data_IF_478570908597
#
_entry.id   IF_478570908597
#
_cell.length_a   1.000
_cell.length_b   1.000
_cell.length_c   1.000
_cell.angle_alpha   90.00
_cell.angle_beta   90.00
_cell.angle_gamma   90.00
#
_symmetry.space_group_name_H-M   'P 1'
#
loop_
_entity.id
_entity.type
_entity.pdbx_description
1 polymer ?
#
# COMPACT_ATOMS: atom_id res chain seq x y z
N UNK A 1 -13.67 5.68 0.38
CA UNK A 1 -13.45 4.06 -0.07
C UNK A 1 -11.76 4.50 -0.99
N UNK A 2 -10.27 3.48 -0.37
CA UNK A 2 -9.54 3.43 -0.81
C UNK A 2 -10.05 2.78 -2.41
N UNK A 3 -9.89 2.93 -3.72
CA UNK A 3 -10.26 2.51 -4.99
C UNK A 3 -9.51 1.38 -5.57
N UNK A 4 -8.36 1.03 -4.50
CA UNK A 4 -7.12 0.16 -4.76
C UNK A 4 -6.97 -0.62 -3.88
N UNK A 5 -6.76 -1.97 -3.64
CA UNK A 5 -7.01 -2.88 -2.64
C UNK A 5 -5.20 -3.54 -2.85
N UNK A 6 -4.75 -4.03 -1.97
CA UNK A 6 -3.38 -4.99 -1.61
C UNK A 6 -3.73 -5.97 -2.96
N UNK A 7 -4.65 -6.51 -3.34
CA UNK A 7 -4.93 -7.56 -4.39
C UNK A 7 -4.62 -6.90 -6.00
N UNK A 8 -5.59 -5.56 -6.21
CA UNK A 8 -5.06 -5.29 -7.08
C UNK A 8 -3.36 -4.64 -7.07
N UNK A 9 -2.70 -4.64 -6.16
CA UNK A 9 -1.44 -3.86 -6.73
C UNK A 9 -1.06 -5.49 -6.42
N UNK A 10 -0.93 -6.35 -6.11
CA UNK A 10 -0.01 -7.66 -6.64
C UNK A 10 -0.80 -8.15 -8.34
N UNK A 11 -1.64 -8.09 -8.26
CA UNK A 11 -2.36 -8.37 -10.02
C UNK A 11 -1.38 -7.32 -10.83
N UNK A 12 -1.54 -5.74 -10.57
CA UNK A 12 -0.70 -4.94 -11.21
C UNK A 12 0.94 -5.30 -11.23
N UNK A 13 1.24 -5.82 -10.14
CA UNK A 13 2.71 -6.18 -10.51
C UNK A 13 3.16 -7.22 -11.01
N UNK A 14 2.49 -8.23 -10.84
CA UNK A 14 2.72 -9.41 -12.00
C UNK A 14 1.97 -9.19 -13.49
N UNK A 15 1.20 -8.23 -13.95
CA UNK A 15 0.99 -7.27 -15.21
C UNK A 15 2.52 -6.97 -15.94
N UNK A 16 3.14 -6.21 -14.95
CA UNK A 16 4.29 -5.13 -15.24
C UNK A 16 5.45 -6.56 -15.22
N UNK A 17 5.37 -7.30 -14.80
CA UNK A 17 6.58 -8.49 -15.09
C UNK A 17 6.58 -8.97 -16.55
N UNK A 18 5.29 -9.12 -16.80
CA UNK A 18 4.95 -10.07 -18.10
C UNK A 18 5.18 -8.54 -19.22
N UNK A 19 5.54 -8.01 -18.80
CA UNK A 19 5.77 -6.34 -19.97
C UNK A 19 6.98 -6.38 -19.70
N UNK A 20 7.84 -6.23 -18.93
CA UNK A 20 9.29 -6.05 -18.40
C UNK A 20 10.00 -7.54 -19.04
N UNK A 21 9.11 -8.44 -19.41
CA UNK A 21 9.87 -10.03 -19.87
C UNK A 21 9.31 -9.89 -21.72
N UNK A 22 8.82 -8.84 -22.25
CA UNK A 22 8.46 -8.69 -23.63
C UNK A 22 9.07 -8.55 -24.08
N UNK A 23 10.21 -9.14 -24.75
CA UNK A 23 11.47 -8.68 -26.00
C UNK A 23 10.90 -8.05 -27.41
N UNK A 24 9.92 -7.38 -27.67
CA UNK A 24 9.56 -6.97 -28.51
C UNK A 24 9.62 -5.18 -28.37
N UNK A 25 9.76 -4.99 -27.31
CA UNK A 25 9.90 -3.33 -26.70
C UNK A 25 10.88 -2.88 -27.38
N UNK A 26 11.03 -1.26 -27.26
CA UNK A 26 12.06 -0.58 -27.87
C UNK A 26 13.13 -0.11 -26.78
N UNK A 27 14.33 0.02 -26.54
CA UNK A 27 15.03 0.57 -25.57
C UNK A 27 14.28 1.73 -24.64
N UNK A 28 13.29 2.75 -25.38
CA UNK A 28 13.04 3.55 -24.85
C UNK A 28 11.76 2.86 -23.72
N UNK A 29 10.89 2.12 -24.49
CA UNK A 29 9.83 1.59 -23.82
C UNK A 29 10.15 0.82 -22.84
N UNK A 30 11.53 0.00 -22.76
CA UNK A 30 12.00 -0.89 -21.70
C UNK A 30 12.01 0.06 -20.50
N UNK A 31 12.95 1.78 -21.18
CA UNK A 31 13.06 2.24 -19.52
C UNK A 31 12.15 2.97 -19.03
N UNK A 32 11.18 2.95 -19.85
CA UNK A 32 9.61 3.23 -19.44
C UNK A 32 9.02 2.59 -18.30
N UNK A 33 9.01 1.07 -18.64
CA UNK A 33 8.42 -0.17 -17.79
C UNK A 33 9.51 -0.45 -16.56
N UNK A 34 10.95 -0.43 -16.86
CA UNK A 34 11.58 -0.35 -15.34
C UNK A 34 11.13 0.93 -14.65
N UNK A 35 10.60 1.89 -14.78
CA UNK A 35 10.70 3.21 -14.19
C UNK A 35 9.28 2.99 -13.71
N UNK A 36 7.89 2.00 -14.16
CA UNK A 36 6.89 2.04 -13.96
C UNK A 36 7.16 1.13 -12.36
N UNK A 37 8.06 -0.10 -13.26
CA UNK A 37 8.10 -1.28 -12.23
C UNK A 37 8.69 -0.48 -10.58
N UNK A 38 9.70 0.13 -10.75
CA UNK A 38 10.21 0.82 -9.51
C UNK A 38 9.17 1.60 -8.71
N UNK A 39 8.69 2.44 -9.40
CA UNK A 39 7.42 3.25 -8.76
C UNK A 39 6.33 2.55 -8.05
N UNK A 40 6.08 0.58 -8.32
CA UNK A 40 5.12 -0.18 -8.20
C UNK A 40 5.78 -0.13 -6.90
N UNK A 41 7.20 -1.01 -7.18
CA UNK A 41 7.84 -1.36 -5.69
C UNK A 41 7.57 -0.17 -4.59
N UNK A 42 7.91 0.76 -4.77
CA UNK A 42 7.76 2.40 -4.00
C UNK A 42 6.54 1.95 -3.42
N UNK A 43 5.46 1.80 -3.99
CA UNK A 43 4.25 2.17 -3.43
C UNK A 43 4.07 0.18 -2.75
N UNK A 44 4.40 -0.53 -2.65
CA UNK A 44 4.26 -1.42 -2.18
C UNK A 44 5.10 -1.56 -0.85
N UNK A 45 6.17 -1.01 -0.71
CA UNK A 45 6.85 -1.13 0.77
C UNK A 45 6.18 0.16 1.35
N UNK A 46 5.48 1.12 1.04
CA UNK A 46 4.69 2.25 1.81
C UNK A 46 3.45 1.44 2.07
N UNK A 47 2.97 0.33 1.70
CA UNK A 47 1.27 -0.43 1.85
C UNK A 47 1.91 -1.28 3.10
N UNK A 48 2.91 -1.97 2.55
CA UNK A 48 3.45 -2.80 3.56
C UNK A 48 3.31 -2.17 4.82
N UNK A 49 4.82 -1.05 4.77
CA UNK A 49 5.16 -0.13 6.23
C UNK A 49 3.61 0.05 6.54
N UNK A 50 2.78 0.57 6.26
CA UNK A 50 1.63 1.11 7.15
C UNK A 50 0.49 -0.45 7.42
N UNK A 51 0.71 -1.49 7.00
CA UNK A 51 0.01 -2.65 7.44
C UNK A 51 1.05 -3.30 8.82
N UNK A 52 2.39 -3.02 8.20
CA UNK A 52 2.62 -3.38 9.39
C UNK A 52 2.78 -2.38 10.93
N UNK A 53 2.77 -1.45 10.67
CA UNK A 53 1.96 0.00 11.95
C UNK A 53 0.77 -0.18 12.37
N UNK A 54 -0.44 -0.86 11.41
CA UNK A 54 -1.75 -1.10 11.89
C UNK A 54 -1.14 -2.46 12.88
N UNK A 55 -0.35 -3.23 12.53
CA UNK A 55 -0.49 -4.72 13.20
C UNK A 55 0.06 -4.42 14.88
N UNK A 56 0.92 -3.37 14.59
CA UNK A 56 1.76 -2.61 15.84
C UNK A 56 1.29 -2.14 16.66
N UNK A 57 -0.13 -1.24 16.17
CA UNK A 57 -1.19 -0.55 16.84
C UNK A 57 -1.54 -1.45 17.55
N UNK A 58 -2.89 -2.40 17.00
CA UNK A 58 -3.41 -3.81 17.51
C UNK A 58 -2.66 -4.82 18.59
N UNK A 59 -1.32 -4.71 18.23
CA UNK A 59 -0.72 -5.23 19.47
C UNK A 59 -0.23 -4.72 21.02
N UNK A 60 -0.20 -3.23 20.23
CA UNK A 60 -0.28 -2.37 22.18
C UNK A 60 -1.30 -2.17 22.41
N UNK A 61 -2.45 -2.11 21.40
CA UNK A 61 -4.22 -2.42 22.42
C UNK A 61 -4.47 -3.34 22.85
N UNK A 62 -3.79 -4.75 22.34
CA UNK A 62 -3.93 -6.08 22.77
C UNK A 62 -3.32 -6.08 24.07
N UNK A 63 -2.53 -5.39 24.71
CA UNK A 63 -1.37 -5.51 25.24
C UNK A 63 -1.67 -4.62 26.77
N UNK A 64 -2.12 -3.20 26.07
CA UNK A 64 -2.36 -2.07 27.57
C UNK A 64 -3.85 -1.73 27.20
N UNK A 65 -5.26 -2.23 26.55
CA UNK A 65 -6.51 -2.01 26.26
C UNK A 65 -6.43 -0.39 25.94
N UNK A 66 -7.69 -0.05 26.08
CA UNK A 66 -7.75 1.75 25.49
C UNK A 66 -7.07 2.32 26.31
N UNK A 67 -6.41 2.56 27.21
CA UNK A 67 -5.38 3.50 27.70
C UNK A 67 -4.26 4.16 27.08
N UNK A 68 -4.13 2.73 25.91
CA UNK A 68 -2.98 3.84 24.89
C UNK A 68 -3.75 4.62 23.20
N UNK A 69 -5.12 4.08 23.47
CA UNK A 69 -5.55 5.05 22.39
C UNK A 69 -5.07 6.52 21.93
N UNK A 70 -5.12 7.00 22.95
CA UNK A 70 -4.39 8.67 22.77
C UNK A 70 -3.03 8.39 22.22
N UNK A 71 -2.64 7.58 22.35
CA UNK A 71 -1.13 7.38 21.55
C UNK A 71 -0.77 6.82 20.34
N UNK A 72 -1.48 6.24 19.96
CA UNK A 72 -1.82 4.78 19.04
C UNK A 72 -1.48 6.31 17.84
N UNK A 73 -1.03 6.23 16.68
CA UNK A 73 -0.32 6.97 15.26
C UNK A 73 -2.06 6.26 14.41
N UNK A 74 -2.99 7.26 14.34
CA UNK A 74 -3.92 7.38 13.18
C UNK A 74 -3.49 6.86 11.69
N UNK A 75 -3.96 5.18 11.62
CA UNK A 75 -3.67 4.16 10.74
C UNK A 75 -4.70 4.63 9.75
N UNK A 76 -4.63 4.54 7.94
CA UNK A 76 -5.60 5.72 7.58
C UNK A 76 -7.18 5.17 8.13
N UNK A 77 -8.37 5.49 8.15
CA UNK A 77 -9.47 5.62 7.84
C UNK A 77 -9.84 6.80 8.92
N UNK A 78 -10.04 8.11 8.50
CA UNK A 78 -11.00 8.90 9.62
C UNK A 78 -12.09 9.54 8.86
N UNK A 79 -12.71 8.99 7.71
CA UNK A 79 -14.26 9.42 7.43
C UNK A 79 -15.18 8.63 7.50
N UNK A 80 -15.14 8.57 8.95
CA UNK A 80 -16.67 8.39 9.38
C UNK A 80 -17.53 8.97 10.78
N UNK A 81 -16.62 10.14 10.33
CA UNK A 81 -17.04 11.63 12.44
C UNK A 81 -17.74 12.70 11.49
N UNK A 82 -18.11 12.64 9.90
CA UNK A 82 -18.99 14.20 9.90
C UNK A 82 -20.07 13.41 8.78
N UNK A 83 -20.92 13.00 9.17
CA UNK A 83 -21.76 12.30 8.44
C UNK A 83 -23.13 12.44 9.98
N UNK A 84 -23.74 13.21 10.03
CA UNK A 84 -24.26 13.60 11.45
C UNK A 84 -24.65 14.81 11.69
N UNK A 85 -25.69 15.45 10.70
CA UNK A 85 -26.63 16.45 11.10
C UNK A 85 -27.18 16.58 9.82
#
# INVERSE_FOLDING_TARGET
MSKVSLADLNDHLFDQLDRLADQSLSPEQTDTEIRKAAAMVGLADRISTNADLSLKAAKLFAEHGPTILPHLPKIGNQDKARGGS
#
